data_IF_154265674416
#
_entry.id   IF_154265674416
#
_cell.length_a   1.000
_cell.length_b   1.000
_cell.length_c   1.000
_cell.angle_alpha   90.00
_cell.angle_beta   90.00
_cell.angle_gamma   90.00
#
_symmetry.space_group_name_H-M   'P 1'
#
loop_
_entity.id
_entity.type
_entity.pdbx_description
1 polymer ?
#
# COMPACT_ATOMS: atom_id res chain seq x y z
N UNK A 1 -42.46 -5.05 -5.54
CA UNK A 1 -42.04 -3.38 -5.84
C UNK A 1 -41.27 -3.30 -4.37
N UNK A 2 -40.01 -3.46 -4.29
CA UNK A 2 -39.12 -2.99 -3.23
C UNK A 2 -37.64 -2.47 -3.79
N UNK A 3 -37.42 -2.37 -4.66
CA UNK A 3 -36.03 -2.15 -5.32
C UNK A 3 -35.56 -0.46 -5.39
N UNK A 4 -36.15 0.21 -5.41
CA UNK A 4 -36.37 1.52 -5.69
C UNK A 4 -35.47 2.26 -4.08
N UNK A 5 -36.62 1.73 -2.88
CA UNK A 5 -36.45 2.22 -2.33
C UNK A 5 -34.87 2.55 -1.53
N UNK A 6 -33.89 1.56 -1.75
CA UNK A 6 -32.63 1.30 -1.45
C UNK A 6 -31.83 2.46 -1.67
N UNK A 7 -32.15 3.34 -3.43
CA UNK A 7 -31.42 4.01 -3.72
C UNK A 7 -31.68 5.61 -3.33
N UNK A 8 -32.90 5.63 -2.74
CA UNK A 8 -33.48 6.70 -2.73
C UNK A 8 -31.97 7.98 -2.02
N UNK A 9 -31.20 7.41 -1.00
CA UNK A 9 -30.93 8.02 -0.25
C UNK A 9 -29.18 8.46 -1.40
N UNK A 10 -29.20 7.99 -2.65
CA UNK A 10 -28.01 7.92 -3.42
C UNK A 10 -28.41 9.15 -4.58
N UNK A 11 -29.31 8.86 -4.58
CA UNK A 11 -30.62 9.68 -5.79
C UNK A 11 -30.76 11.21 -4.86
N UNK A 12 -31.16 11.44 -3.52
CA UNK A 12 -30.96 12.67 -2.92
C UNK A 12 -29.57 13.38 -2.95
N UNK A 13 -28.50 12.51 -2.78
CA UNK A 13 -27.43 12.91 -2.26
C UNK A 13 -27.20 13.32 -4.00
N UNK A 14 -27.29 12.55 -4.89
CA UNK A 14 -27.14 12.98 -6.28
C UNK A 14 -27.81 14.27 -6.84
N UNK A 15 -28.43 14.49 -6.75
CA UNK A 15 -29.81 15.84 -6.51
C UNK A 15 -29.07 16.73 -6.42
N UNK A 16 -29.00 16.98 -4.80
CA UNK A 16 -27.92 18.12 -4.01
C UNK A 16 -26.94 18.33 -4.69
N UNK A 17 -26.08 17.50 -5.12
CA UNK A 17 -25.02 17.84 -5.72
C UNK A 17 -25.61 18.46 -7.29
N UNK A 18 -26.03 18.24 -8.30
CA UNK A 18 -26.80 18.47 -9.32
C UNK A 18 -27.08 19.66 -9.00
N UNK A 19 -28.11 19.84 -8.28
CA UNK A 19 -29.20 21.31 -7.87
C UNK A 19 -28.00 22.57 -7.19
N UNK A 20 -26.79 22.28 -6.95
CA UNK A 20 -26.24 22.99 -6.32
C UNK A 20 -24.60 23.37 -7.20
N UNK A 21 -24.73 22.65 -7.97
CA UNK A 21 -23.90 23.30 -9.55
C UNK A 21 -24.67 23.80 -10.48
N UNK A 22 -25.65 23.21 -10.82
CA UNK A 22 -27.24 24.45 -11.40
C UNK A 22 -27.04 25.52 -10.91
N UNK A 23 -27.44 25.88 -9.79
CA UNK A 23 -27.69 27.24 -9.23
C UNK A 23 -26.32 27.75 -9.10
N UNK A 24 -25.68 27.63 -8.75
CA UNK A 24 -24.37 28.37 -9.25
C UNK A 24 -23.70 28.56 -10.83
N UNK A 25 -24.49 27.66 -11.48
CA UNK A 25 -24.71 27.92 -13.09
C UNK A 25 -25.38 29.28 -13.47
N UNK A 26 -26.77 28.83 -13.18
CA UNK A 26 -27.59 30.11 -13.26
C UNK A 26 -27.57 31.45 -12.44
N UNK A 27 -26.78 31.18 -11.20
CA UNK A 27 -26.82 32.73 -10.41
C UNK A 27 -25.59 33.54 -10.99
N UNK A 28 -24.82 33.07 -11.79
CA UNK A 28 -23.89 33.44 -12.67
C UNK A 28 -23.88 34.03 -13.72
N UNK A 29 -24.73 33.52 -14.23
CA UNK A 29 -25.30 34.01 -15.63
C UNK A 29 -25.75 35.06 -15.52
N UNK A 30 -27.21 35.18 -14.48
CA UNK A 30 -28.08 36.24 -14.44
C UNK A 30 -27.45 37.20 -13.58
N UNK A 31 -26.53 37.20 -12.97
CA UNK A 31 -25.89 38.47 -12.08
C UNK A 31 -25.11 39.01 -12.18
N UNK A 32 -23.92 38.40 -13.71
CA UNK A 32 -22.59 39.03 -13.79
C UNK A 32 -21.70 38.95 -12.47
N UNK A 33 -22.04 38.55 -11.61
CA UNK A 33 -21.14 38.35 -10.44
C UNK A 33 -20.28 37.14 -10.27
N UNK A 34 -19.23 37.13 -11.07
CA UNK A 34 -18.20 36.47 -10.41
C UNK A 34 -17.54 36.77 -9.06
N UNK A 35 -18.29 35.60 -8.65
CA UNK A 35 -17.62 35.17 -7.31
C UNK A 35 -16.37 35.40 -7.06
N UNK A 36 -16.00 36.48 -6.18
CA UNK A 36 -14.47 36.50 -5.53
C UNK A 36 -13.35 35.92 -5.22
N UNK A 37 -12.48 35.42 -5.84
CA UNK A 37 -11.28 34.20 -5.81
C UNK A 37 -11.33 33.87 -4.81
N UNK A 38 -11.32 34.35 -4.01
CA UNK A 38 -11.21 33.83 -1.99
C UNK A 38 -12.25 32.90 -2.19
N UNK A 39 -13.52 33.25 -2.21
CA UNK A 39 -14.75 32.13 -2.31
C UNK A 39 -14.72 30.90 -2.77
N UNK A 40 -14.48 31.12 -4.11
CA UNK A 40 -13.98 30.08 -5.23
C UNK A 40 -12.59 29.15 -4.58
N UNK A 41 -12.00 29.70 -4.60
CA UNK A 41 -10.72 28.82 -3.96
C UNK A 41 -11.21 28.26 -2.42
N UNK A 42 -12.00 28.87 -1.24
CA UNK A 42 -12.64 28.20 -0.53
C UNK A 42 -12.93 26.98 -0.64
N UNK A 43 -14.41 27.19 -1.59
CA UNK A 43 -15.15 26.22 -2.63
C UNK A 43 -14.72 24.99 -3.16
N UNK A 44 -13.51 25.29 -3.56
CA UNK A 44 -12.66 24.46 -4.29
C UNK A 44 -12.20 23.71 -3.25
N UNK A 45 -11.43 24.06 -2.03
CA UNK A 45 -10.86 23.56 -1.14
C UNK A 45 -11.40 22.87 -0.19
N UNK A 46 -12.62 22.91 -0.41
CA UNK A 46 -13.52 22.37 0.23
C UNK A 46 -13.78 21.10 -0.74
N UNK A 47 -14.27 21.24 -1.62
CA UNK A 47 -14.57 20.01 -2.06
C UNK A 47 -13.37 19.15 -2.65
N UNK A 48 -12.26 19.37 -2.70
CA UNK A 48 -11.18 18.90 -2.47
C UNK A 48 -10.77 18.23 -1.64
N UNK A 49 -10.98 19.00 -0.56
CA UNK A 49 -11.14 18.17 0.87
C UNK A 49 -11.70 17.25 1.22
N UNK A 50 -13.34 17.27 0.99
CA UNK A 50 -14.18 16.15 0.83
C UNK A 50 -14.00 14.99 0.45
N UNK A 51 -13.54 14.97 -0.62
CA UNK A 51 -13.10 14.20 -2.00
C UNK A 51 -12.15 13.31 -1.80
N UNK A 52 -11.46 14.08 -1.07
CA UNK A 52 -9.98 13.26 -0.35
C UNK A 52 -10.37 12.40 0.63
N UNK A 53 -10.87 13.04 1.74
CA UNK A 53 -11.60 12.20 2.97
C UNK A 53 -12.18 10.85 2.61
N UNK A 54 -13.18 11.41 1.50
CA UNK A 54 -13.69 9.86 0.64
C UNK A 54 -13.35 8.76 0.30
N UNK A 55 -11.90 9.34 -0.24
CA UNK A 55 -10.54 8.13 -0.78
C UNK A 55 -10.27 7.46 0.48
N UNK A 56 -9.83 8.29 1.21
CA UNK A 56 -9.06 7.92 2.46
C UNK A 56 -10.09 6.59 3.06
N UNK A 57 -11.41 7.01 3.01
CA UNK A 57 -12.42 5.95 3.84
C UNK A 57 -12.66 4.65 2.84
N UNK A 58 -12.81 5.16 1.36
CA UNK A 58 -12.73 4.13 0.42
C UNK A 58 -11.64 3.19 0.48
N UNK A 59 -10.27 3.97 0.85
CA UNK A 59 -9.18 2.91 0.83
C UNK A 59 -8.93 2.07 2.13
N UNK A 60 -9.42 2.33 2.97
CA UNK A 60 -9.72 1.96 4.16
C UNK A 60 -10.74 0.54 4.36
N UNK A 61 -11.79 1.11 4.11
CA UNK A 61 -12.79 0.00 3.21
C UNK A 61 -12.52 -1.45 2.74
N UNK A 62 -11.53 -1.19 1.55
CA UNK A 62 -11.04 -1.52 0.34
C UNK A 62 -9.81 -2.53 0.96
N UNK A 63 -9.10 -1.86 1.98
CA UNK A 63 -7.86 -3.01 2.03
C UNK A 63 -8.31 -3.58 3.42
N UNK A 64 -9.80 -3.21 4.38
CA UNK A 64 -10.22 -4.52 5.34
C UNK A 64 -10.71 -5.44 4.69
N UNK A 65 -11.31 -5.18 3.00
CA UNK A 65 -11.86 -6.37 2.82
C UNK A 65 -11.16 -7.05 1.62
N UNK A 66 -9.79 -6.94 1.92
CA UNK A 66 -8.40 -7.05 1.31
C UNK A 66 -7.49 -8.26 1.74
N UNK A 67 -7.99 -7.96 3.32
CA UNK A 67 -7.44 -8.28 4.52
C UNK A 67 -8.31 -9.81 4.92
N UNK A 68 -9.58 -9.25 4.96
CA UNK A 68 -10.43 -10.53 5.11
C UNK A 68 -10.56 -11.88 4.13
N UNK A 69 -10.42 -10.73 2.70
CA UNK A 69 -10.13 -12.17 1.41
C UNK A 69 -9.06 -12.76 1.10
N UNK A 70 -7.60 -12.21 2.06
CA UNK A 70 -6.71 -12.98 1.92
C UNK A 70 -6.46 -13.79 3.30
N UNK A 71 -7.25 -13.83 4.43
CA UNK A 71 -7.54 -14.46 5.46
C UNK A 71 -8.11 -16.15 4.80
N UNK A 72 -9.31 -15.39 4.57
CA UNK A 72 -10.33 -16.60 3.81
C UNK A 72 -9.33 -17.60 3.14
N UNK A 73 -8.75 -16.63 1.83
CA UNK A 73 -8.35 -17.77 1.03
C UNK A 73 -7.01 -18.40 1.91
N UNK A 74 -6.13 -18.01 2.80
CA UNK A 74 -5.28 -18.86 3.87
C UNK A 74 -6.19 -20.04 4.30
N UNK A 75 -7.24 -19.98 4.78
CA UNK A 75 -8.04 -21.19 5.79
C UNK A 75 -8.37 -22.15 4.89
N UNK A 76 -8.88 -21.70 3.71
CA UNK A 76 -9.45 -22.46 2.73
C UNK A 76 -8.39 -23.16 1.71
N UNK A 77 -7.10 -22.63 1.34
CA UNK A 77 -6.03 -22.90 0.40
C UNK A 77 -5.07 -23.51 1.45
N UNK A 78 -4.37 -24.53 1.19
CA UNK A 78 -2.77 -25.07 1.48
C UNK A 78 -2.00 -24.13 0.81
N UNK A 79 -2.13 -23.52 -0.14
CA UNK A 79 -1.20 -23.18 -1.24
C UNK A 79 -1.37 -21.61 -0.76
N UNK A 80 -1.56 -21.09 0.15
CA UNK A 80 -1.94 -19.91 0.28
C UNK A 80 -0.63 -18.12 -0.45
N UNK A 81 0.42 -18.54 -0.43
CA UNK A 81 1.32 -18.17 -1.31
C UNK A 81 1.05 -17.33 -2.76
N UNK A 82 -0.43 -18.45 -3.04
CA UNK A 82 -0.42 -18.60 -4.94
C UNK A 82 -1.69 -17.79 -4.69
N UNK A 83 -2.37 -16.82 -3.71
CA UNK A 83 -3.58 -15.60 -3.78
C UNK A 83 -2.67 -14.40 -4.78
N UNK A 84 -2.66 -14.34 -5.86
CA UNK A 84 -2.31 -13.14 -6.79
C UNK A 84 -3.32 -12.44 -6.97
N UNK A 85 -4.70 -12.63 -6.75
CA UNK A 85 -6.10 -11.26 -6.88
C UNK A 85 -5.88 -10.88 -6.05
N UNK A 86 -5.35 -10.60 -4.62
CA UNK A 86 -5.22 -9.30 -3.76
C UNK A 86 -4.27 -8.55 -4.31
N UNK A 87 -3.58 -8.45 -5.34
CA UNK A 87 -2.26 -7.85 -5.68
C UNK A 87 -3.30 -6.39 -6.70
N UNK A 88 -3.91 -6.82 -7.37
CA UNK A 88 -4.99 -5.82 -7.74
C UNK A 88 -5.82 -4.61 -6.83
N UNK A 89 -5.93 -5.36 -5.59
CA UNK A 89 -6.99 -4.59 -4.98
C UNK A 89 -5.88 -3.81 -4.08
N UNK A 90 -4.27 -4.16 -3.70
CA UNK A 90 -3.53 -3.36 -2.90
C UNK A 90 -3.43 -2.32 -3.93
N UNK A 91 -3.04 -2.46 -4.98
CA UNK A 91 -3.01 -1.47 -6.04
C UNK A 91 -4.56 -0.70 -6.02
N UNK A 92 -5.31 -0.59 -6.07
CA UNK A 92 -6.71 0.11 -5.98
C UNK A 92 -6.71 1.31 -4.62
N UNK A 93 -5.72 0.34 -3.18
CA UNK A 93 -5.65 0.93 -2.38
C UNK A 93 -5.02 2.16 -2.13
N UNK A 94 -3.36 2.07 -3.11
CA UNK A 94 -2.58 3.03 -3.01
C UNK A 94 -3.23 4.18 -4.30
N UNK A 95 -4.04 3.55 -5.11
CA UNK A 95 -4.42 4.80 -5.68
C UNK A 95 -5.45 5.70 -4.84
N UNK A 96 -6.38 5.25 -4.11
CA UNK A 96 -7.32 5.50 -3.51
C UNK A 96 -6.82 6.48 -2.50
N UNK A 97 -5.74 6.24 -1.53
CA UNK A 97 -4.60 6.73 -0.63
C UNK A 97 -2.87 6.57 -0.73
N UNK A 98 -2.32 7.29 -1.27
CA UNK A 98 -1.26 6.91 -2.15
C UNK A 98 -0.08 7.29 -0.82
N UNK A 99 -0.69 7.25 0.63
CA UNK A 99 0.05 7.51 1.86
C UNK A 99 -0.15 6.38 2.63
N UNK A 100 -1.21 5.24 1.83
CA UNK A 100 -1.46 3.93 2.55
C UNK A 100 -0.49 3.23 3.09
N UNK A 101 0.59 3.29 3.74
CA UNK A 101 1.78 2.42 3.78
C UNK A 101 2.08 0.97 3.64
N UNK A 102 0.85 0.40 4.47
CA UNK A 102 0.51 -1.25 4.90
C UNK A 102 0.22 -1.93 3.47
N UNK A 103 -0.80 -1.00 2.64
CA UNK A 103 -1.04 -1.69 1.23
C UNK A 103 0.49 -2.07 0.27
N UNK A 104 1.21 -0.61 0.11
CA UNK A 104 2.56 -1.19 -0.37
C UNK A 104 3.53 -2.10 0.14
N UNK A 105 3.81 -2.15 1.57
CA UNK A 105 4.21 -3.14 2.44
C UNK A 105 4.06 -4.52 1.97
N UNK A 106 2.90 -4.79 2.58
CA UNK A 106 2.41 -6.06 1.54
C UNK A 106 2.17 -6.40 0.23
N UNK A 107 1.70 -5.70 -0.19
CA UNK A 107 1.99 -6.26 -1.77
C UNK A 107 3.34 -6.42 -2.42
N UNK A 108 4.31 -5.57 -1.79
CA UNK A 108 5.76 -5.43 -1.96
C UNK A 108 6.40 -6.93 -1.72
N UNK A 109 6.06 -7.29 -0.49
CA UNK A 109 6.06 -8.69 0.27
C UNK A 109 5.49 -9.82 -0.63
N UNK A 110 4.67 -10.18 -0.80
CA UNK A 110 3.34 -10.77 -1.94
C UNK A 110 4.13 -10.80 -3.17
N UNK A 111 4.64 -9.69 -3.73
CA UNK A 111 5.39 -9.48 -4.72
C UNK A 111 6.96 -10.56 -5.10
N UNK A 112 7.42 -9.73 -3.96
CA UNK A 112 9.05 -10.73 -3.90
C UNK A 112 9.10 -12.20 -2.68
N UNK A 113 8.31 -11.81 -2.26
CA UNK A 113 8.36 -13.63 -1.60
C UNK A 113 7.62 -14.22 -1.82
N UNK A 114 6.23 -14.26 -2.21
CA UNK A 114 5.34 -15.18 -2.69
C UNK A 114 5.04 -15.41 -4.59
N UNK A 115 5.14 -14.39 -5.21
CA UNK A 115 5.31 -14.43 -6.86
C UNK A 115 6.48 -14.27 -7.46
N UNK A 116 7.55 -14.24 -6.72
CA UNK A 116 9.07 -14.13 -7.43
C UNK A 116 9.34 -13.05 -8.11
N UNK A 117 8.50 -12.33 -7.82
CA UNK A 117 9.17 -10.35 -8.84
C UNK A 117 9.39 -9.36 -7.57
N UNK A 118 10.67 -9.74 -7.27
CA UNK A 118 11.52 -8.22 -6.33
C UNK A 118 11.91 -7.32 -6.95
N UNK A 119 11.81 -7.72 -8.38
CA UNK A 119 12.25 -6.40 -9.40
C UNK A 119 10.89 -5.37 -9.66
N UNK A 120 9.41 -5.75 -9.72
CA UNK A 120 8.17 -5.27 -9.27
C UNK A 120 8.13 -4.81 -7.70
N UNK A 121 8.12 -5.61 -6.95
CA UNK A 121 8.25 -5.45 -5.65
C UNK A 121 9.51 -4.02 -5.13
N UNK A 122 10.51 -4.16 -5.84
CA UNK A 122 10.99 -2.51 -5.32
C UNK A 122 10.62 -1.73 -6.11
N UNK A 123 10.53 -1.80 -7.23
CA UNK A 123 9.60 -0.55 -8.06
C UNK A 123 8.82 0.11 -7.44
N UNK A 124 7.17 -0.72 -7.14
CA UNK A 124 5.90 -0.72 -6.04
C UNK A 124 6.56 0.36 -4.74
N UNK A 125 7.68 -0.55 -4.19
CA UNK A 125 8.25 0.65 -2.47
C UNK A 125 8.87 1.69 -2.84
N UNK A 126 9.45 1.72 -4.37
CA UNK A 126 10.31 3.02 -4.44
C UNK A 126 8.57 4.35 -4.99
N UNK A 127 7.64 4.07 -5.63
CA UNK A 127 6.40 4.46 -5.28
C UNK A 127 5.77 5.09 -4.41
N UNK A 128 5.95 3.75 -3.36
CA UNK A 128 5.37 4.31 -1.72
C UNK A 128 6.03 4.98 -0.99
N UNK A 129 7.66 5.39 -1.22
CA UNK A 129 8.58 6.44 -0.71
C UNK A 129 8.23 7.17 -1.60
N UNK A 130 8.29 7.80 -2.57
CA UNK A 130 7.76 9.10 -2.93
C UNK A 130 7.20 9.53 -2.26
N UNK A 131 5.95 8.78 -1.73
CA UNK A 131 4.49 9.83 -1.20
C UNK A 131 4.83 9.49 0.22
N UNK A 132 6.02 8.24 0.84
CA UNK A 132 5.42 8.16 2.11
C UNK A 132 7.49 8.42 2.35
N UNK A 133 8.87 9.79 2.23
CA UNK A 133 9.82 9.17 2.17
C UNK A 133 10.25 9.16 3.89
N UNK A 134 9.76 9.12 4.76
CA UNK A 134 10.25 9.03 5.83
C UNK A 134 9.17 7.69 6.49
N UNK A 135 8.77 6.86 5.70
CA UNK A 135 8.51 5.49 6.32
C UNK A 135 8.71 4.36 6.68
N UNK A 136 8.99 4.64 7.93
CA UNK A 136 10.18 3.29 8.47
C UNK A 136 9.62 1.68 8.23
N UNK A 137 8.18 1.32 7.77
CA UNK A 137 7.79 0.20 7.56
C UNK A 137 8.05 0.17 6.05
N UNK A 138 8.40 1.08 5.11
CA UNK A 138 8.89 0.78 3.52
C UNK A 138 10.24 0.58 3.56
N UNK A 139 10.69 1.25 4.59
CA UNK A 139 12.07 1.24 4.49
C UNK A 139 12.87 -0.51 5.16
N UNK A 140 12.10 -0.78 6.07
CA UNK A 140 12.11 -1.89 6.75
C UNK A 140 11.51 -3.04 5.66
N UNK A 141 10.65 -2.87 5.00
CA UNK A 141 10.63 -3.67 3.83
C UNK A 141 11.39 -3.92 2.64
N UNK A 142 11.81 -2.83 2.22
CA UNK A 142 12.73 -3.02 0.97
C UNK A 142 14.21 -3.51 1.16
N UNK A 143 14.34 -3.19 2.91
CA UNK A 143 15.73 -3.58 3.08
C UNK A 143 15.75 -5.50 3.01
N UNK A 144 14.14 -6.21 3.42
CA UNK A 144 14.33 -7.24 3.57
C UNK A 144 14.47 -7.84 2.04
N UNK A 145 13.74 -7.20 1.21
CA UNK A 145 13.88 -7.70 0.22
C UNK A 145 15.27 -7.34 -0.58
N UNK A 146 16.02 -6.15 -0.38
CA UNK A 146 17.49 -6.35 -0.71
C UNK A 146 18.19 -7.08 0.07
N UNK A 147 18.18 -7.28 1.05
CA UNK A 147 18.70 -8.30 1.49
C UNK A 147 18.33 -10.08 1.15
N UNK A 148 17.43 -10.63 1.39
CA UNK A 148 16.79 -11.92 1.29
C UNK A 148 16.44 -12.23 -0.51
N UNK A 149 16.16 -11.18 -1.40
CA UNK A 149 16.18 -11.64 -2.73
C UNK A 149 17.80 -10.54 -3.44
N UNK A 150 18.31 -9.88 -3.38
CA UNK A 150 18.68 -9.73 -4.05
C UNK A 150 20.41 -9.72 -3.95
N UNK A 151 20.50 -10.40 -2.01
CA UNK A 151 22.03 -10.81 -1.75
C UNK A 151 22.59 -9.56 -1.51
N UNK A 152 21.98 -8.10 -1.69
CA UNK A 152 22.98 -6.80 -1.73
C UNK A 152 22.73 -6.46 0.13
N UNK A 153 23.80 -6.46 0.56
CA UNK A 153 24.16 -5.86 2.09
C UNK A 153 23.67 -4.66 2.38
N UNK A 154 24.63 -3.82 1.02
CA UNK A 154 24.54 -2.79 1.25
C UNK A 154 23.30 -1.55 1.42
N UNK A 155 22.34 -1.82 0.08
CA UNK A 155 21.18 -1.76 0.00
C UNK A 155 20.15 -1.89 1.14
N UNK A 156 20.14 -3.23 1.76
CA UNK A 156 19.42 -3.56 3.30
C UNK A 156 20.13 -2.65 4.14
N UNK A 157 21.38 -2.64 4.43
CA UNK A 157 21.85 -1.60 5.67
C UNK A 157 21.15 0.04 5.25
N UNK A 158 21.45 0.28 4.32
CA UNK A 158 20.79 1.77 3.77
C UNK A 158 19.42 2.08 4.44
N UNK A 159 18.96 0.75 3.72
CA UNK A 159 17.14 0.99 4.44
C UNK A 159 16.80 0.85 5.74
N UNK A 160 17.18 -0.20 6.33
CA UNK A 160 17.73 -0.44 7.96
C UNK A 160 18.18 1.38 8.87
N UNK A 161 19.17 1.61 8.19
CA UNK A 161 19.22 2.59 8.63
C UNK A 161 18.47 3.75 8.97
N UNK A 162 17.97 3.94 7.79
CA UNK A 162 16.28 4.99 7.12
C UNK A 162 15.10 4.45 8.46
N UNK A 163 14.99 3.39 8.59
CA UNK A 163 14.04 2.83 8.89
C UNK A 163 14.04 3.25 10.65
N UNK A 164 14.97 3.10 11.03
CA UNK A 164 15.44 3.20 12.30
C UNK A 164 15.85 4.77 13.21
N UNK A 165 16.27 5.39 11.65
CA UNK A 165 16.00 6.90 12.20
C UNK A 165 14.57 7.23 12.18
N UNK A 166 13.61 6.49 11.06
CA UNK A 166 12.04 7.47 11.31
C UNK A 166 11.00 6.26 12.13
N UNK A 167 11.16 5.47 12.74
CA UNK A 167 10.82 4.40 13.60
C UNK A 167 10.33 5.60 14.66
N UNK A 168 8.97 5.54 15.66
CA UNK A 168 9.16 6.51 16.78
C UNK A 168 8.64 5.30 17.92
N UNK A 169 8.70 4.22 17.82
CA UNK A 169 8.51 2.70 18.62
C UNK A 169 10.54 2.49 18.91
N UNK A 170 10.27 2.59 20.24
CA UNK A 170 11.93 2.39 20.72
C UNK A 170 12.06 0.82 20.31
N UNK A 171 11.07 -0.32 20.93
CA UNK A 171 10.86 -1.53 20.25
C UNK A 171 11.82 -1.90 18.77
N UNK A 172 10.97 -1.54 17.99
CA UNK A 172 11.38 -1.06 16.53
C UNK A 172 13.06 -0.97 16.60
N UNK A 173 13.21 0.22 16.57
CA UNK A 173 14.41 1.06 16.78
C UNK A 173 15.44 -0.16 17.07
N UNK A 174 15.51 -0.87 18.67
CA UNK A 174 16.08 -1.84 19.46
C UNK A 174 16.46 -3.21 18.37
N UNK A 175 14.72 -3.44 17.65
CA UNK A 175 14.77 -4.35 16.41
C UNK A 175 15.73 -4.22 15.34
N UNK A 176 15.44 -3.31 14.87
CA UNK A 176 16.18 -2.42 13.38
C UNK A 176 17.73 -2.47 14.01
N UNK A 177 17.80 -1.74 15.50
CA UNK A 177 19.79 -2.28 15.60
C UNK A 177 19.77 -3.34 15.25
N UNK A 178 19.61 -4.32 15.86
CA UNK A 178 19.81 -5.43 16.41
C UNK A 178 20.21 -6.74 14.77
N UNK A 179 19.33 -5.95 13.71
CA UNK A 179 19.25 -5.96 12.58
C UNK A 179 20.46 -6.01 11.73
N UNK A 180 20.64 -4.52 12.37
CA UNK A 180 21.53 -3.58 11.11
C UNK A 180 23.32 -4.50 11.97
N UNK A 181 23.25 -4.66 12.91
CA UNK A 181 24.69 -5.19 13.60
C UNK A 181 25.09 -6.65 13.44
N UNK A 182 23.58 -7.62 13.43
CA UNK A 182 23.82 -8.69 12.68
C UNK A 182 24.68 -9.00 10.90
N UNK A 183 23.93 -7.62 10.66
CA UNK A 183 24.34 -7.93 8.82
C UNK A 183 26.01 -7.48 8.83
N UNK A 184 26.31 -6.55 9.67
CA UNK A 184 27.38 -5.92 9.27
C UNK A 184 28.50 -7.10 10.06
N UNK A 185 28.09 -7.50 11.38
CA UNK A 185 28.66 -8.86 11.69
C UNK A 185 29.25 -9.76 10.59
N UNK A 186 28.24 -10.56 10.05
CA UNK A 186 28.66 -11.19 8.93
C UNK A 186 29.40 -10.61 7.57
N UNK A 187 29.02 -8.89 7.58
CA UNK A 187 29.95 -8.74 5.96
C UNK A 187 31.52 -8.72 7.07
N UNK A 188 31.79 -8.41 7.81
CA UNK A 188 33.18 -8.00 8.73
C UNK A 188 33.80 -9.64 8.72
N UNK A 189 33.07 -10.69 8.96
CA UNK A 189 33.15 -12.32 9.07
C UNK A 189 33.38 -12.99 7.70
N UNK A 190 32.85 -12.30 6.75
CA UNK A 190 32.45 -13.03 5.49
C UNK A 190 31.54 -13.87 5.04
N UNK A 191 30.69 -14.33 5.95
CA UNK A 191 29.33 -14.81 6.14
C UNK A 191 28.45 -14.38 5.05
N UNK A 192 27.90 -15.79 4.45
CA UNK A 192 27.22 -15.97 3.20
C UNK A 192 25.90 -15.67 3.59
N UNK A 193 25.07 -14.62 3.48
CA UNK A 193 23.64 -14.66 4.10
C UNK A 193 22.87 -15.97 4.10
N UNK A 194 22.77 -16.41 4.87
CA UNK A 194 21.91 -17.57 5.11
C UNK A 194 20.68 -17.82 4.34
N UNK A 195 19.55 -16.79 4.35
CA UNK A 195 18.45 -16.61 4.01
C UNK A 195 18.24 -16.59 2.19
N UNK A 196 19.68 -16.06 1.82
CA UNK A 196 19.05 -15.95 0.64
C UNK A 196 19.28 -16.73 -0.10
N UNK A 197 17.88 -16.59 -1.05
CA UNK A 197 17.57 -17.61 -1.74
C UNK A 197 17.20 -19.23 -0.82
N UNK A 198 16.63 -19.06 0.83
CA UNK A 198 16.02 -20.00 1.16
C UNK A 198 14.73 -19.72 0.57
N UNK A 199 13.89 -18.17 0.25
CA UNK A 199 12.98 -18.26 -0.29
C UNK A 199 12.86 -17.68 -1.92
N UNK A 200 13.98 -18.38 -2.11
CA UNK A 200 14.28 -18.46 -4.05
C UNK A 200 13.01 -18.38 -4.41
N UNK A 201 12.08 -17.60 -5.17
CA UNK A 201 11.44 -18.07 -6.45
C UNK A 201 11.50 -19.44 -6.96
N UNK A 202 12.75 -20.07 -7.67
CA UNK A 202 13.28 -21.34 -7.84
C UNK A 202 12.34 -22.24 -6.79
N UNK A 203 13.25 -22.15 -5.58
CA UNK A 203 13.19 -22.85 -4.55
C UNK A 203 11.38 -23.66 -4.32
N UNK A 204 10.34 -22.16 -4.31
CA UNK A 204 9.66 -22.31 -3.82
C UNK A 204 8.50 -22.27 -4.19
N UNK A 205 8.53 -22.26 -6.07
CA UNK A 205 8.09 -22.53 -7.34
C UNK A 205 8.52 -24.19 -7.50
N UNK A 206 9.64 -24.99 -7.44
CA UNK A 206 9.56 -26.04 -7.78
C UNK A 206 9.17 -26.76 -6.00
N UNK A 207 9.00 -26.44 -4.50
CA UNK A 207 8.47 -26.73 -3.71
C UNK A 207 6.88 -26.78 -3.94
N UNK A 208 6.60 -26.34 -4.51
CA UNK A 208 5.09 -25.86 -4.82
C UNK A 208 4.54 -26.75 -6.09
N UNK A 209 5.39 -27.09 -6.49
CA UNK A 209 5.36 -28.12 -7.98
C UNK A 209 5.27 -29.61 -7.47
N UNK A 210 5.98 -29.74 -7.03
CA UNK A 210 6.57 -31.17 -6.51
C UNK A 210 5.51 -32.12 -5.11
N UNK A 211 4.70 -30.88 -4.81
CA UNK A 211 3.68 -31.37 -4.02
C UNK A 211 2.23 -31.58 -4.64
N UNK A 212 1.95 -33.07 -4.57
CA UNK A 212 0.56 -33.84 -5.19
C UNK A 212 -0.66 -32.86 -5.37
N UNK A 213 -1.22 -32.69 -5.94
CA UNK A 213 -2.68 -31.91 -6.13
C UNK A 213 -3.40 -33.39 -5.81
N UNK A 214 -3.52 -33.61 -4.10
CA UNK A 214 -4.74 -34.05 -3.91
C UNK A 214 -6.14 -32.98 -4.29
#
# INVERSE_FOLDING_TARGET
MLKLRRWLPALTAAALFAGAAAADVYLTDRTGRVLPSRVRQEKGALVGNLLGQFRAVAANMLWMKADVYHHEFIEHNPHWTKNTDILPLMRMVTWLDPHFTQAYASAAWMLALYNARPGQARAFLQEGLRYNPQSADLHQTMAIIAWRCDGNPRAALYHLRKARDYTKDAFERRSLERSIASIEYQLAHGLKNPTLGSLSPEKQLKQNHSRPRD
#
